data_IF_169329367601
#
_entry.id   IF_169329367601
#
_cell.length_a   1.000
_cell.length_b   1.000
_cell.length_c   1.000
_cell.angle_alpha   90.00
_cell.angle_beta   90.00
_cell.angle_gamma   90.00
#
_symmetry.space_group_name_H-M   'P 1'
#
loop_
_entity.id
_entity.type
_entity.pdbx_description
1 polymer ?
#
# COMPACT_ATOMS: atom_id res chain seq x y z
N UNK A 1 31.24 29.74 32.58
CA UNK A 1 31.18 28.30 32.35
C UNK A 1 29.89 28.05 30.93
N UNK A 2 28.97 28.85 30.75
CA UNK A 2 28.25 28.62 29.27
C UNK A 2 28.59 28.13 27.83
N UNK A 3 30.29 29.33 27.97
CA UNK A 3 31.23 29.28 26.85
C UNK A 3 31.80 28.34 26.66
N UNK A 4 32.35 27.88 27.39
CA UNK A 4 32.88 26.44 27.40
C UNK A 4 32.16 25.12 27.25
N UNK A 5 31.27 25.21 27.57
CA UNK A 5 30.26 24.14 27.08
C UNK A 5 29.63 24.33 25.68
N UNK A 6 29.70 25.43 25.01
CA UNK A 6 29.30 25.85 23.52
C UNK A 6 30.96 25.58 22.89
N UNK A 7 31.35 25.44 23.38
CA UNK A 7 32.54 25.46 22.59
C UNK A 7 32.87 23.69 22.38
N UNK A 8 32.74 23.03 23.58
CA UNK A 8 33.01 22.19 24.00
C UNK A 8 31.73 21.52 22.68
N UNK A 9 30.50 21.55 22.73
CA UNK A 9 29.57 21.15 21.82
C UNK A 9 29.97 21.06 20.26
N UNK A 10 30.43 22.41 20.04
CA UNK A 10 30.87 22.46 18.40
C UNK A 10 31.77 21.62 18.10
N UNK A 11 32.72 21.02 18.90
CA UNK A 11 33.92 20.29 18.58
C UNK A 11 33.57 18.82 18.37
N UNK A 12 32.44 18.61 18.89
CA UNK A 12 31.54 17.68 18.45
C UNK A 12 30.68 17.57 17.45
N UNK A 13 30.20 18.53 16.62
CA UNK A 13 29.12 18.93 15.87
C UNK A 13 29.57 17.71 14.70
N UNK A 14 30.89 17.84 14.33
CA UNK A 14 31.45 17.52 13.41
C UNK A 14 32.35 16.01 13.22
N UNK A 15 32.34 15.03 14.08
CA UNK A 15 32.47 13.82 14.23
C UNK A 15 31.93 12.92 13.45
N UNK A 16 31.16 12.87 12.92
CA UNK A 16 30.22 11.95 11.75
C UNK A 16 29.90 13.20 10.71
N UNK A 17 30.02 12.99 9.31
CA UNK A 17 29.21 13.61 8.35
C UNK A 17 27.76 12.99 8.03
N UNK A 18 26.94 14.06 9.02
CA UNK A 18 25.61 13.51 9.17
C UNK A 18 24.93 13.15 7.87
N UNK A 19 25.16 14.13 7.21
CA UNK A 19 24.86 13.68 5.64
C UNK A 19 25.18 12.59 4.27
N UNK A 20 26.37 11.95 4.84
CA UNK A 20 26.49 10.99 4.35
C UNK A 20 25.65 9.84 5.00
N UNK A 21 25.32 9.61 6.27
CA UNK A 21 24.04 8.75 7.36
C UNK A 21 22.98 8.65 6.25
N UNK A 22 22.46 10.22 6.49
CA UNK A 22 21.40 10.59 5.89
C UNK A 22 21.10 10.04 4.88
N UNK A 23 22.25 10.41 3.73
CA UNK A 23 22.06 9.88 2.53
C UNK A 23 21.71 8.48 1.85
N UNK A 24 22.28 7.10 2.70
CA UNK A 24 22.14 6.18 2.67
C UNK A 24 21.01 5.59 3.59
N UNK A 25 19.98 6.48 4.39
CA UNK A 25 18.68 6.50 5.11
C UNK A 25 17.73 6.67 4.39
N UNK A 26 17.91 8.11 3.58
CA UNK A 26 17.02 9.02 2.61
C UNK A 26 16.92 7.28 0.97
N UNK A 27 18.01 7.08 0.50
CA UNK A 27 18.35 6.19 -0.24
C UNK A 27 17.25 5.00 -0.33
N UNK A 28 17.43 4.33 0.98
CA UNK A 28 16.71 3.37 1.31
C UNK A 28 15.24 3.73 1.46
N UNK A 29 14.89 4.54 2.54
CA UNK A 29 13.25 4.93 2.36
C UNK A 29 12.82 5.15 0.81
N UNK A 30 13.22 6.04 -0.13
CA UNK A 30 13.09 5.94 -1.06
C UNK A 30 12.58 4.61 -1.85
N UNK A 31 13.46 3.51 -2.18
CA UNK A 31 13.72 2.54 -2.10
C UNK A 31 12.60 1.87 -2.03
N UNK A 32 12.52 1.56 -0.64
CA UNK A 32 10.80 0.81 0.18
C UNK A 32 9.73 1.60 -0.33
N UNK A 33 9.68 2.85 -0.27
CA UNK A 33 8.42 3.32 -0.35
C UNK A 33 8.16 3.15 -2.33
N UNK A 34 8.86 3.27 -2.85
CA UNK A 34 8.78 2.65 -4.15
C UNK A 34 8.46 1.34 -4.11
N UNK A 35 8.70 0.47 -3.82
CA UNK A 35 8.44 -0.75 -3.33
C UNK A 35 7.01 -1.16 -3.27
N UNK A 36 6.92 -0.58 -2.41
CA UNK A 36 5.52 -0.45 -1.66
C UNK A 36 4.27 0.51 -2.65
N UNK A 37 4.95 0.97 -3.33
CA UNK A 37 3.97 1.72 -4.45
C UNK A 37 3.65 0.36 -5.60
N UNK A 38 4.92 -0.06 -5.86
CA UNK A 38 4.26 -0.87 -7.15
C UNK A 38 3.88 -2.59 -6.58
N UNK A 39 3.69 -2.80 -5.47
CA UNK A 39 2.87 -3.81 -4.70
C UNK A 39 1.76 -3.96 -4.54
N UNK A 40 1.21 -2.62 -5.10
CA UNK A 40 0.34 -2.23 -4.53
C UNK A 40 -0.80 -2.92 -5.64
N UNK A 41 -1.98 -4.02 -5.25
CA UNK A 41 -2.49 -4.76 -6.00
C UNK A 41 -3.40 -4.15 -6.79
N UNK A 42 -3.46 -4.14 -8.30
CA UNK A 42 -3.96 -3.60 -9.28
C UNK A 42 -4.72 -4.93 -9.95
N UNK A 43 -5.83 -4.79 -10.38
CA UNK A 43 -6.89 -5.74 -10.92
C UNK A 43 -6.64 -5.80 -12.34
N UNK A 44 -6.07 -4.82 -12.82
CA UNK A 44 -5.94 -4.99 -14.39
C UNK A 44 -5.57 -5.82 -15.12
N UNK A 45 -4.21 -6.65 -14.74
CA UNK A 45 -4.10 -7.82 -15.40
C UNK A 45 -4.52 -8.95 -15.21
N UNK A 46 -5.28 -8.90 -14.14
CA UNK A 46 -6.03 -10.35 -14.17
C UNK A 46 -7.69 -10.01 -15.01
N UNK A 47 -7.94 -8.70 -15.19
CA UNK A 47 -9.16 -8.09 -15.82
C UNK A 47 -8.84 -8.59 -17.19
N UNK A 48 -7.72 -8.57 -17.98
CA UNK A 48 -7.50 -8.63 -19.01
C UNK A 48 -7.45 -10.37 -19.24
N UNK A 49 -6.89 -11.17 -18.64
CA UNK A 49 -6.98 -12.66 -18.51
C UNK A 49 -8.41 -13.05 -18.40
N UNK A 50 -8.85 -12.83 -17.34
CA UNK A 50 -10.64 -13.30 -16.90
C UNK A 50 -11.05 -12.39 -18.57
N UNK A 51 -11.19 -11.92 -18.89
CA UNK A 51 -12.10 -11.06 -20.18
C UNK A 51 -11.76 -12.06 -21.35
N UNK A 52 -10.74 -12.55 -21.36
CA UNK A 52 -10.21 -13.38 -22.66
C UNK A 52 -10.35 -14.51 -22.65
N UNK A 53 -10.47 -15.71 -21.58
CA UNK A 53 -10.58 -16.77 -21.07
C UNK A 53 -12.09 -17.11 -20.38
N UNK A 54 -12.73 -16.13 -20.43
CA UNK A 54 -13.89 -16.57 -19.73
C UNK A 54 -15.02 -16.11 -20.89
N UNK A 55 -15.26 -16.74 -21.45
CA UNK A 55 -16.66 -16.62 -22.84
C UNK A 55 -17.64 -17.38 -22.20
N UNK A 56 -18.33 -16.68 -23.15
CA UNK A 56 -19.88 -16.78 -22.81
C UNK A 56 -21.09 -15.46 -22.51
N UNK A 57 -21.91 -15.11 -24.14
CA UNK A 57 -22.37 -13.87 -23.88
C UNK A 57 -23.84 -14.03 -22.85
N UNK A 58 -24.26 -14.78 -22.31
CA UNK A 58 -24.77 -15.38 -21.38
C UNK A 58 -24.73 -14.95 -20.17
N UNK A 59 -25.70 -14.73 -19.24
CA UNK A 59 -25.84 -14.21 -18.15
C UNK A 59 -24.92 -14.75 -16.83
N UNK A 60 -25.12 -16.46 -17.19
CA UNK A 60 -23.57 -16.79 -16.31
C UNK A 60 -22.33 -16.72 -16.49
N UNK A 61 -21.87 -16.33 -17.70
CA UNK A 61 -20.68 -15.71 -18.21
C UNK A 61 -20.40 -14.66 -17.53
N UNK A 62 -21.43 -13.59 -17.45
CA UNK A 62 -21.34 -12.62 -17.23
C UNK A 62 -21.22 -12.10 -15.60
N UNK A 63 -21.57 -13.26 -14.68
CA UNK A 63 -21.93 -13.47 -13.38
C UNK A 63 -20.74 -13.68 -12.77
N UNK A 64 -20.07 -14.54 -13.58
CA UNK A 64 -19.03 -15.08 -13.26
C UNK A 64 -17.86 -14.47 -13.41
N UNK A 65 -17.27 -13.42 -14.75
CA UNK A 65 -16.41 -12.26 -14.94
C UNK A 65 -16.58 -11.00 -13.77
N UNK A 66 -17.54 -10.64 -13.31
CA UNK A 66 -17.71 -9.95 -12.26
C UNK A 66 -17.40 -10.41 -11.31
N UNK A 67 -18.04 -11.93 -10.70
CA UNK A 67 -17.76 -12.30 -9.43
C UNK A 67 -16.29 -12.72 -8.96
N UNK A 68 -15.81 -12.70 -10.16
CA UNK A 68 -13.58 -13.13 -10.16
C UNK A 68 -12.92 -11.92 -9.96
N UNK A 69 -13.26 -10.66 -10.53
CA UNK A 69 -13.28 -9.47 -10.24
C UNK A 69 -13.45 -8.86 -9.13
N UNK A 70 -14.46 -9.23 -8.56
CA UNK A 70 -15.40 -8.82 -7.37
C UNK A 70 -14.11 -9.62 -6.05
N UNK A 71 -13.21 -10.34 -6.05
CA UNK A 71 -13.02 -11.39 -5.35
C UNK A 71 -11.55 -10.73 -5.47
N UNK A 72 -11.20 -10.33 -6.57
CA UNK A 72 -9.68 -10.31 -6.32
C UNK A 72 -9.89 -8.83 -5.82
N UNK A 73 -10.96 -7.85 -6.18
CA UNK A 73 -10.78 -6.27 -5.59
C UNK A 73 -11.39 -6.60 -4.22
N UNK A 74 -11.85 -7.34 -3.82
CA UNK A 74 -11.76 -7.40 -2.49
C UNK A 74 -10.69 -8.24 -1.76
N UNK A 75 -10.29 -8.90 -1.82
CA UNK A 75 -8.96 -9.06 -1.19
C UNK A 75 -7.34 -7.83 -1.29
N UNK A 76 -7.38 -7.12 -2.20
CA UNK A 76 -7.08 -5.89 -2.66
C UNK A 76 -7.61 -5.04 -1.34
N UNK A 77 -8.96 -4.68 -1.01
CA UNK A 77 -9.25 -4.21 0.44
C UNK A 77 -9.33 -4.35 1.60
N UNK A 78 -8.88 -6.15 2.13
CA UNK A 78 -8.66 -6.87 3.04
C UNK A 78 -6.62 -6.09 3.06
N UNK A 79 -6.10 -6.49 2.36
CA UNK A 79 -4.97 -6.31 2.65
C UNK A 79 -4.38 -4.80 2.72
N UNK A 80 -5.31 -3.91 2.09
CA UNK A 80 -4.62 -2.15 2.12
C UNK A 80 -5.75 -1.71 3.60
N UNK A 81 -6.83 -2.85 3.94
CA UNK A 81 -7.31 -3.05 5.24
C UNK A 81 -6.24 -2.83 6.60
N UNK A 82 -5.54 -3.49 6.07
CA UNK A 82 -4.75 -4.35 7.17
C UNK A 82 -3.39 -3.33 7.44
N UNK A 83 -3.03 -2.22 6.28
CA UNK A 83 -1.49 -1.67 6.12
C UNK A 83 -1.51 -0.11 5.71
N UNK A 84 -2.88 0.13 5.58
CA UNK A 84 -3.22 1.67 5.66
C UNK A 84 -4.85 2.48 6.26
N UNK A 85 -3.45 3.24 7.35
CA UNK A 85 -4.65 3.79 8.71
C UNK A 85 -5.90 4.52 7.72
N UNK A 86 -5.60 4.53 6.54
CA UNK A 86 -6.59 5.56 5.99
C UNK A 86 -7.98 4.32 4.87
N UNK A 87 -7.51 3.36 5.12
CA UNK A 87 -8.47 2.57 4.22
C UNK A 87 -9.37 2.13 5.31
N UNK A 88 -8.44 1.74 6.46
CA UNK A 88 -9.19 1.23 8.15
C UNK A 88 -10.34 2.11 8.33
N UNK A 89 -9.88 3.35 8.37
CA UNK A 89 -10.66 4.30 8.86
C UNK A 89 -12.10 4.22 7.86
N UNK A 90 -12.13 4.08 6.34
CA UNK A 90 -12.93 4.18 5.40
C UNK A 90 -13.97 2.75 5.67
N UNK A 91 -13.24 1.45 6.35
CA UNK A 91 -13.60 0.67 6.97
C UNK A 91 -13.40 -0.33 7.84
N UNK A 92 -13.51 0.43 8.77
CA UNK A 92 -13.47 0.18 10.53
C UNK A 92 -13.63 -1.60 11.08
N UNK A 93 -14.76 -1.84 10.50
CA UNK A 93 -15.07 -3.54 10.57
C UNK A 93 -15.52 -3.93 9.39
N UNK A 94 -15.65 -5.56 9.37
CA UNK A 94 -15.94 -6.24 8.00
C UNK A 94 -17.65 -6.26 7.79
N UNK A 95 -18.66 -5.31 8.74
CA UNK A 95 -19.12 -4.66 8.34
C UNK A 95 -19.83 -3.88 7.09
N UNK A 96 -18.42 -3.00 7.18
CA UNK A 96 -18.28 -1.62 6.45
C UNK A 96 -17.90 -2.37 5.11
N UNK A 97 -17.22 -2.82 4.44
CA UNK A 97 -17.01 -3.82 3.56
C UNK A 97 -17.94 -4.61 3.21
N UNK A 98 -18.86 -5.19 3.91
CA UNK A 98 -20.28 -6.10 3.60
C UNK A 98 -20.80 -4.63 2.76
N UNK A 99 -21.88 -3.85 3.71
CA UNK A 99 -22.50 -2.65 3.21
C UNK A 99 -22.05 -1.53 1.76
N UNK A 100 -20.77 -1.81 1.79
CA UNK A 100 -20.02 -1.35 0.45
C UNK A 100 -20.42 -2.00 -0.77
N UNK A 101 -21.03 -3.24 -0.70
CA UNK A 101 -20.90 -3.96 -1.77
C UNK A 101 -20.15 -5.00 -2.06
N UNK A 102 -18.98 -5.08 -1.28
CA UNK A 102 -17.40 -5.21 -1.14
C UNK A 102 -17.45 -6.85 -1.21
N UNK A 103 -17.80 -7.55 -0.28
CA UNK A 103 -18.66 -8.93 0.40
C UNK A 103 -19.70 -9.21 0.63
N UNK A 104 -20.58 -10.41 -0.35
CA UNK A 104 -22.02 -10.90 -0.38
C UNK A 104 -22.18 -10.99 0.92
N UNK A 105 -23.34 -11.14 1.77
CA UNK A 105 -24.03 -11.64 2.38
C UNK A 105 -24.08 -13.47 2.26
#
# INVERSE_FOLDING_TARGET
VFEKVAVYCDKHTSLIPMSFVLGFYVTLVINRWWSQYRSIPLPDQLMCVVSGNIHGLDERGRILRRTLIRYANLSSVLILRSVSTRVRKRFPSMKHIVEAGKLNH
#
